data_IF_787910971248
#
_entry.id   IF_787910971248
#
_cell.length_a   1.000
_cell.length_b   1.000
_cell.length_c   1.000
_cell.angle_alpha   90.00
_cell.angle_beta   90.00
_cell.angle_gamma   90.00
#
_symmetry.space_group_name_H-M   'P 1'
#
loop_
_entity.id
_entity.type
_entity.pdbx_description
1 polymer ?
#
# COMPACT_ATOMS: atom_id res chain seq x y z
N UNK A 1 8.17 -27.47 4.40
CA UNK A 1 8.18 -26.54 5.41
C UNK A 1 7.53 -25.20 5.27
N UNK A 2 8.06 -24.87 4.16
CA UNK A 2 7.52 -22.98 3.99
C UNK A 2 6.49 -22.98 3.44
N UNK A 3 6.12 -23.75 2.29
CA UNK A 3 4.94 -23.68 1.40
C UNK A 3 3.24 -23.66 2.58
N UNK A 4 3.44 -24.82 3.49
CA UNK A 4 2.20 -24.82 4.76
C UNK A 4 2.14 -23.47 5.20
N UNK A 5 3.71 -23.11 6.14
CA UNK A 5 3.35 -21.81 6.84
C UNK A 5 3.01 -20.50 6.22
N UNK A 6 3.30 -20.29 4.52
CA UNK A 6 2.58 -19.09 3.65
C UNK A 6 1.13 -19.61 3.30
N UNK A 7 0.96 -20.90 3.32
CA UNK A 7 -1.11 -20.75 2.87
C UNK A 7 -1.40 -20.58 4.73
N UNK A 8 -1.05 -20.94 5.59
CA UNK A 8 -1.76 -20.64 7.23
C UNK A 8 -1.92 -19.22 7.32
N UNK A 9 -0.61 -18.30 6.63
CA UNK A 9 -0.57 -16.98 6.69
C UNK A 9 -1.16 -16.13 5.91
N UNK A 10 -1.68 -16.68 4.95
CA UNK A 10 -2.20 -16.20 3.85
C UNK A 10 -3.82 -16.25 4.47
N UNK A 11 -4.15 -17.46 4.89
CA UNK A 11 -5.52 -17.37 5.26
C UNK A 11 -5.79 -16.76 6.69
N UNK A 12 -4.67 -16.27 7.68
CA UNK A 12 -4.71 -15.66 8.81
C UNK A 12 -4.99 -14.38 8.45
N UNK A 13 -3.42 -13.85 7.74
CA UNK A 13 -3.71 -12.57 6.81
C UNK A 13 -5.33 -12.26 5.92
N UNK A 14 -5.99 -13.28 5.29
CA UNK A 14 -7.13 -12.84 4.76
C UNK A 14 -8.42 -12.43 5.65
N UNK A 15 -8.06 -12.56 7.04
CA UNK A 15 -9.30 -12.10 7.87
C UNK A 15 -8.44 -11.11 8.81
N UNK A 16 -7.22 -11.15 9.24
CA UNK A 16 -6.66 -9.91 10.06
C UNK A 16 -6.42 -8.81 9.16
N UNK A 17 -5.87 -8.49 7.66
CA UNK A 17 -5.50 -7.81 6.94
C UNK A 17 -6.32 -7.01 7.26
N UNK A 18 -7.80 -7.10 6.17
CA UNK A 18 -8.83 -6.48 5.78
C UNK A 18 -9.73 -5.62 7.50
N UNK A 19 -9.19 -6.78 8.76
CA UNK A 19 -9.69 -5.89 10.34
C UNK A 19 -9.44 -5.01 10.34
N UNK A 20 -7.58 -5.11 10.73
CA UNK A 20 -6.68 -4.05 10.94
C UNK A 20 -6.49 -2.93 10.10
N UNK A 21 -6.99 -3.10 8.76
CA UNK A 21 -7.34 -2.19 7.75
C UNK A 21 -8.40 -1.00 7.82
N UNK A 22 -9.64 -1.92 8.77
CA UNK A 22 -10.99 -1.42 8.37
C UNK A 22 -10.59 -0.16 9.40
N UNK A 23 -9.69 -0.90 10.86
CA UNK A 23 -9.43 0.27 12.21
C UNK A 23 -8.90 0.94 11.76
N UNK A 24 -7.74 0.75 10.52
CA UNK A 24 -6.66 2.01 10.40
C UNK A 24 -7.63 3.04 9.77
N UNK A 25 -8.26 2.82 8.38
CA UNK A 25 -9.16 3.34 7.67
C UNK A 25 -9.91 4.15 8.64
N UNK A 26 -10.93 3.64 9.43
CA UNK A 26 -11.27 4.36 10.41
C UNK A 26 -10.66 5.17 11.00
N UNK A 27 -9.56 5.36 11.92
CA UNK A 27 -8.30 6.16 12.59
C UNK A 27 -8.62 7.84 11.46
N UNK A 28 -8.30 6.93 10.47
CA UNK A 28 -7.85 8.11 9.25
C UNK A 28 -8.81 9.38 9.42
N UNK A 29 -10.36 8.78 9.41
CA UNK A 29 -11.42 9.69 8.63
C UNK A 29 -11.52 10.57 10.15
N UNK A 30 -11.47 9.67 11.10
CA UNK A 30 -11.48 10.37 12.73
C UNK A 30 -10.70 12.00 12.68
N UNK A 31 -9.31 11.43 12.71
CA UNK A 31 -7.99 11.33 12.95
C UNK A 31 -8.11 12.92 11.94
N UNK A 32 -8.53 13.15 10.54
CA UNK A 32 -8.73 14.07 9.14
C UNK A 32 -9.53 14.91 9.66
N UNK A 33 -11.12 14.43 10.39
CA UNK A 33 -12.04 15.42 10.90
C UNK A 33 -11.91 16.32 11.83
N UNK A 34 -10.83 15.86 12.71
CA UNK A 34 -10.61 16.13 13.89
C UNK A 34 -10.14 17.88 13.37
N UNK A 35 -8.54 17.28 12.38
CA UNK A 35 -7.47 18.74 12.12
C UNK A 35 -8.30 18.98 11.34
N UNK A 36 -9.17 18.75 10.95
CA UNK A 36 -10.20 20.13 10.02
C UNK A 36 -11.64 20.62 10.99
N UNK A 37 -11.32 20.45 12.40
CA UNK A 37 -12.25 21.14 13.45
C UNK A 37 -13.96 20.54 13.00
N UNK A 38 -14.11 19.67 12.70
CA UNK A 38 -14.99 18.49 12.53
C UNK A 38 -14.95 17.30 13.45
N UNK A 39 -16.63 17.00 13.84
CA UNK A 39 -16.86 15.64 14.64
C UNK A 39 -16.60 14.66 13.58
N UNK A 40 -15.75 13.42 13.57
CA UNK A 40 -15.52 12.28 12.70
C UNK A 40 -16.41 11.16 13.03
N UNK A 41 -16.59 10.40 12.20
CA UNK A 41 -17.80 9.45 11.82
C UNK A 41 -17.58 8.33 13.21
N UNK A 42 -18.07 7.19 13.69
CA UNK A 42 -17.54 6.07 13.99
C UNK A 42 -16.61 5.38 13.84
N UNK A 43 -15.55 4.83 14.66
CA UNK A 43 -14.52 3.70 14.13
C UNK A 43 -14.51 2.84 13.03
N UNK A 44 -16.11 2.37 13.23
CA UNK A 44 -16.18 0.57 12.24
C UNK A 44 -17.02 1.60 10.97
N UNK A 45 -16.90 3.03 10.88
CA UNK A 45 -17.48 3.30 9.80
C UNK A 45 -17.41 2.56 8.30
N UNK A 46 -16.17 2.53 8.27
CA UNK A 46 -15.50 2.04 6.95
C UNK A 46 -16.24 0.28 6.90
N UNK A 47 -16.28 -0.50 8.13
CA UNK A 47 -17.15 -1.90 7.90
C UNK A 47 -18.85 -1.65 7.42
N UNK A 48 -19.28 -0.59 7.57
CA UNK A 48 -21.05 -0.29 7.88
C UNK A 48 -20.57 0.11 6.26
N UNK A 49 -19.73 0.71 6.21
CA UNK A 49 -19.74 1.21 4.09
C UNK A 49 -19.82 0.17 3.53
N UNK A 50 -19.07 -0.57 3.93
CA UNK A 50 -18.39 -2.40 3.03
C UNK A 50 -19.56 -3.17 3.39
N UNK A 51 -20.17 -3.67 4.66
CA UNK A 51 -21.95 -4.08 4.73
C UNK A 51 -22.95 -3.37 3.46
N UNK A 52 -22.66 -2.26 3.64
CA UNK A 52 -23.94 -1.52 2.82
C UNK A 52 -23.28 -2.03 1.17
N UNK A 53 -22.53 -1.83 0.84
CA UNK A 53 -22.21 -1.98 -0.70
C UNK A 53 -22.47 -3.73 -1.02
N UNK A 54 -21.85 -4.71 -0.09
CA UNK A 54 -22.22 -6.47 -0.54
C UNK A 54 -24.06 -6.61 -0.05
N UNK A 55 -24.70 -5.37 -0.03
CA UNK A 55 -25.89 -5.67 -0.13
C UNK A 55 -26.78 -4.90 -0.84
N UNK A 56 -25.61 -4.46 -1.98
CA UNK A 56 -26.33 -3.66 -3.06
C UNK A 56 -26.25 -4.73 -4.13
N UNK A 57 -27.12 -4.29 -5.40
CA UNK A 57 -27.19 -4.99 -6.60
C UNK A 57 -25.47 -4.56 -7.40
N UNK A 58 -25.20 -5.79 -8.19
CA UNK A 58 -24.10 -5.14 -8.91
C UNK A 58 -24.42 -5.02 -10.50
N UNK A 59 -24.03 -3.56 -10.32
CA UNK A 59 -24.62 -3.07 -11.83
C UNK A 59 -22.86 -3.24 -12.24
N UNK A 60 -22.54 -3.69 -13.31
CA UNK A 60 -21.64 -3.04 -14.15
C UNK A 60 -22.01 -3.33 -15.94
N UNK A 61 -21.02 -3.03 -16.68
CA UNK A 61 -20.69 -2.59 -17.92
C UNK A 61 -20.85 -3.87 -18.46
N UNK A 62 -19.58 -4.48 -17.89
CA UNK A 62 -18.97 -5.88 -18.32
C UNK A 62 -18.53 -6.86 -17.35
N UNK A 63 -19.03 -7.80 -17.25
CA UNK A 63 -19.05 -9.06 -15.78
C UNK A 63 -17.47 -9.85 -15.33
N UNK A 64 -16.91 -9.20 -16.71
CA UNK A 64 -15.24 -9.60 -16.64
C UNK A 64 -14.45 -8.32 -15.70
N UNK A 65 -15.15 -7.44 -15.28
CA UNK A 65 -14.87 -6.37 -14.13
C UNK A 65 -14.52 -6.64 -12.63
N UNK A 66 -15.76 -8.17 -12.64
CA UNK A 66 -15.74 -8.22 -11.17
C UNK A 66 -14.66 -9.63 -11.04
N UNK A 67 -14.34 -10.18 -12.41
CA UNK A 67 -13.57 -10.98 -12.43
C UNK A 67 -11.36 -10.64 -11.44
N UNK A 68 -12.01 -9.59 -12.83
CA UNK A 68 -10.46 -8.82 -12.46
C UNK A 68 -9.97 -8.15 -11.03
N UNK A 69 -11.26 -7.87 -10.45
CA UNK A 69 -10.57 -7.07 -9.17
C UNK A 69 -10.83 -8.05 -8.30
N UNK A 70 -11.73 -9.33 -8.09
CA UNK A 70 -11.65 -10.56 -7.42
C UNK A 70 -10.38 -10.70 -7.00
N UNK A 71 -9.67 -11.15 -8.55
CA UNK A 71 -7.93 -11.36 -8.36
C UNK A 71 -7.11 -10.02 -8.11
N UNK A 72 -7.37 -9.20 -8.21
CA UNK A 72 -6.31 -8.15 -7.65
C UNK A 72 -6.43 -8.30 -5.98
N UNK A 73 -7.83 -8.48 -5.48
CA UNK A 73 -7.74 -8.69 -3.74
C UNK A 73 -7.32 -10.19 -3.50
N UNK A 74 -7.47 -10.69 -4.21
CA UNK A 74 -7.10 -12.35 -4.09
C UNK A 74 -5.24 -12.30 -3.93
N UNK A 75 -4.52 -11.56 -4.98
CA UNK A 75 -3.16 -11.30 -5.31
C UNK A 75 -2.56 -10.19 -4.20
N UNK A 76 -3.86 -9.10 -3.61
CA UNK A 76 -3.40 -8.58 -2.26
C UNK A 76 -2.71 -9.40 -0.99
N UNK A 77 -4.21 -10.25 -1.24
CA UNK A 77 -4.34 -10.95 0.61
C UNK A 77 -3.13 -11.81 0.13
N UNK A 78 -2.34 -12.29 -0.89
CA UNK A 78 -1.91 -13.42 -1.01
C UNK A 78 0.37 -12.64 -0.79
N UNK A 79 0.07 -11.51 -0.89
CA UNK A 79 1.33 -10.64 -1.31
C UNK A 79 1.28 -10.49 0.68
N UNK A 80 0.02 -9.60 1.21
CA UNK A 80 0.10 -9.72 2.50
C UNK A 80 0.68 -10.80 3.38
N UNK A 81 0.45 -12.16 3.07
CA UNK A 81 0.31 -13.55 3.29
C UNK A 81 1.60 -14.12 3.45
N UNK A 82 2.20 -13.75 1.87
CA UNK A 82 3.68 -14.30 1.92
C UNK A 82 4.69 -13.14 2.70
N UNK A 83 4.41 -12.09 3.24
CA UNK A 83 5.21 -10.87 4.22
C UNK A 83 5.01 -11.17 5.89
N UNK A 84 3.79 -11.44 6.35
CA UNK A 84 3.49 -11.77 7.30
C UNK A 84 4.10 -13.49 7.76
N UNK A 85 4.31 -14.07 6.84
CA UNK A 85 4.41 -15.20 7.34
C UNK A 85 6.01 -15.28 7.32
N UNK A 86 6.71 -14.11 7.09
CA UNK A 86 8.22 -14.36 6.84
C UNK A 86 9.06 -14.85 5.55
N UNK A 87 8.11 -14.74 4.51
CA UNK A 87 8.68 -15.07 3.22
C UNK A 87 9.15 -14.11 2.87
N UNK A 88 9.51 -14.43 0.91
CA UNK A 88 10.44 -13.70 0.08
C UNK A 88 10.28 -12.62 -0.35
N UNK A 89 10.93 -11.34 0.67
CA UNK A 89 10.14 -10.01 0.13
C UNK A 89 9.98 -9.18 -1.27
N UNK A 90 11.11 -10.11 -2.06
CA UNK A 90 11.31 -9.46 -3.75
C UNK A 90 9.68 -10.63 -3.98
N UNK A 91 9.07 -11.62 -3.70
CA UNK A 91 8.48 -12.35 -4.16
C UNK A 91 6.96 -11.79 -3.66
N UNK A 92 6.75 -11.34 -2.38
CA UNK A 92 5.72 -10.15 -2.12
C UNK A 92 5.82 -8.78 -2.80
N UNK A 93 6.97 -8.32 -3.10
CA UNK A 93 6.90 -7.14 -4.42
C UNK A 93 5.98 -7.43 -5.51
N UNK A 94 7.04 -8.39 -6.20
CA UNK A 94 6.03 -8.59 -7.44
C UNK A 94 4.72 -9.33 -7.35
N UNK A 95 3.91 -9.97 -6.55
CA UNK A 95 1.99 -10.40 -6.44
C UNK A 95 2.03 -9.14 -6.39
N UNK A 96 2.25 -7.85 -5.17
CA UNK A 96 1.66 -6.88 -5.19
C UNK A 96 1.04 -6.04 -6.44
N UNK A 97 2.09 -6.05 -7.30
CA UNK A 97 2.26 -5.23 -8.09
C UNK A 97 1.37 -5.68 -9.33
N UNK A 98 1.49 -7.27 -9.54
CA UNK A 98 0.39 -8.03 -10.13
C UNK A 98 -1.13 -7.40 -9.58
N UNK A 99 -1.63 -7.94 -8.20
CA UNK A 99 -2.45 -6.77 -8.01
C UNK A 99 -2.88 -5.41 -8.53
N UNK A 100 -1.95 -4.82 -8.43
CA UNK A 100 -2.67 -3.24 -8.73
C UNK A 100 -2.66 -3.42 -11.15
N UNK A 101 -1.54 -4.16 -11.33
CA UNK A 101 -1.83 -4.42 -12.83
C UNK A 101 -3.63 -4.74 -13.08
N UNK A 102 -3.66 -5.70 -12.20
CA UNK A 102 -5.43 -6.68 -12.49
C UNK A 102 -6.29 -5.30 -11.95
N UNK A 103 -5.64 -4.50 -10.88
CA UNK A 103 -6.87 -3.56 -10.76
C UNK A 103 -7.34 -2.55 -12.00
N UNK A 104 -6.02 -1.82 -12.91
CA UNK A 104 -5.57 -1.12 -13.66
C UNK A 104 -7.24 -2.14 -14.83
N UNK A 105 -6.60 -3.43 -15.21
CA UNK A 105 -7.39 -4.13 -16.42
C UNK A 105 -8.81 -4.03 -15.89
N UNK A 106 -9.16 -4.34 -14.81
CA UNK A 106 -10.60 -4.12 -14.20
C UNK A 106 -11.01 -2.95 -14.81
N UNK A 107 -10.56 -1.60 -14.32
CA UNK A 107 -10.63 -0.21 -14.88
C UNK A 107 -11.07 -0.19 -16.41
N UNK A 108 -9.68 -0.45 -17.42
CA UNK A 108 -10.14 -0.30 -18.76
C UNK A 108 -11.45 -1.43 -19.13
N UNK A 109 -11.54 -2.46 -18.38
CA UNK A 109 -13.05 -3.56 -18.73
C UNK A 109 -14.03 -2.34 -19.12
N UNK A 110 -14.19 -1.21 -18.27
CA UNK A 110 -15.59 -1.02 -18.23
C UNK A 110 -16.11 0.18 -19.22
N UNK A 111 -14.92 -0.10 -20.49
CA UNK A 111 -14.99 1.06 -21.37
C UNK A 111 -15.49 2.66 -21.44
N UNK A 112 -15.33 2.74 -20.22
CA UNK A 112 -15.89 4.33 -19.73
C UNK A 112 -14.56 5.16 -20.02
N UNK A 113 -14.94 6.08 -20.85
CA UNK A 113 -13.49 7.15 -21.03
C UNK A 113 -12.69 7.57 -19.95
N UNK A 114 -13.70 8.33 -19.23
CA UNK A 114 -13.34 8.66 -17.28
C UNK A 114 -12.36 7.26 -16.63
N UNK A 115 -12.94 5.97 -16.80
CA UNK A 115 -12.45 5.01 -15.71
C UNK A 115 -10.89 4.62 -16.30
N UNK A 116 -10.25 5.18 -18.36
CA UNK A 116 -9.62 4.58 -18.86
C UNK A 116 -8.86 5.83 -18.33
N UNK A 117 -9.15 6.85 -18.25
CA UNK A 117 -7.89 8.01 -17.44
C UNK A 117 -7.30 7.78 -16.40
N UNK A 118 -8.39 7.47 -15.33
CA UNK A 118 -7.91 7.06 -13.99
C UNK A 118 -7.37 5.78 -14.18
N UNK A 119 -6.82 4.64 -15.14
CA UNK A 119 -6.27 3.61 -15.66
C UNK A 119 -5.15 3.96 -16.00
N UNK A 120 -4.70 4.80 -16.82
CA UNK A 120 -3.38 5.56 -17.47
C UNK A 120 -3.05 6.02 -16.19
N UNK A 121 -3.40 7.16 -15.28
CA UNK A 121 -2.80 7.64 -14.13
C UNK A 121 -2.59 6.32 -13.30
N UNK A 122 -2.97 5.58 -13.09
CA UNK A 122 -3.09 4.40 -12.13
C UNK A 122 -1.85 3.75 -12.64
N UNK A 123 -1.59 3.72 -14.17
CA UNK A 123 -0.13 2.74 -14.47
C UNK A 123 0.97 3.99 -14.52
N UNK A 124 0.77 4.80 -14.62
CA UNK A 124 2.22 6.22 -14.20
C UNK A 124 2.20 6.09 -12.82
N UNK A 125 1.34 6.01 -11.61
CA UNK A 125 1.77 5.97 -10.57
C UNK A 125 2.55 4.99 -10.12
N UNK A 126 1.98 3.55 -10.35
CA UNK A 126 3.06 2.14 -10.48
C UNK A 126 4.31 2.25 -11.06
N UNK A 127 4.74 3.35 -12.26
CA UNK A 127 5.64 3.29 -13.04
C UNK A 127 6.67 4.08 -12.09
N UNK A 128 6.07 5.03 -11.30
CA UNK A 128 6.51 6.20 -10.47
C UNK A 128 7.52 5.41 -9.21
N UNK A 129 6.55 4.70 -8.38
CA UNK A 129 7.10 3.95 -7.24
C UNK A 129 7.77 3.08 -6.87
N UNK A 130 7.35 2.06 -8.08
CA UNK A 130 7.89 0.43 -8.39
C UNK A 130 9.61 0.68 -8.00
N UNK A 131 10.27 1.25 -9.15
CA UNK A 131 11.94 1.46 -8.90
C UNK A 131 12.04 1.51 -7.52
N UNK A 132 11.69 2.36 -6.58
CA UNK A 132 11.63 2.62 -5.05
C UNK A 132 11.40 1.30 -4.74
N UNK A 133 10.64 0.34 -4.63
CA UNK A 133 9.90 -0.42 -3.95
C UNK A 133 10.98 -1.62 -4.52
N UNK A 134 11.15 -1.90 -5.54
CA UNK A 134 12.56 -2.63 -5.81
C UNK A 134 13.68 -2.56 -5.28
N UNK A 135 14.46 -1.29 -5.59
CA UNK A 135 15.42 -0.94 -4.54
C UNK A 135 15.71 -0.85 -3.03
N UNK A 136 14.17 -0.80 -2.50
CA UNK A 136 14.03 -1.03 -0.83
C UNK A 136 14.42 -2.56 -1.23
N UNK A 137 13.54 -3.35 -1.98
CA UNK A 137 13.88 -5.51 -1.62
C UNK A 137 15.31 -5.46 -1.85
N UNK A 138 16.27 -5.29 -3.04
CA UNK A 138 17.63 -5.19 -2.96
C UNK A 138 18.29 -4.74 -1.97
N UNK A 139 17.86 -3.59 -1.22
CA UNK A 139 18.90 -2.95 -0.22
C UNK A 139 18.69 -3.67 1.09
N UNK A 140 17.52 -4.25 1.25
CA UNK A 140 17.36 -4.94 2.11
C UNK A 140 17.72 -6.50 2.51
N UNK A 141 17.78 -6.85 1.01
CA UNK A 141 18.90 -8.09 1.02
C UNK A 141 20.31 -7.93 1.03
N UNK A 142 21.21 -6.97 0.89
CA UNK A 142 22.04 -6.65 1.14
C UNK A 142 22.51 -6.25 3.07
N UNK A 143 21.24 -5.79 3.07
CA UNK A 143 21.76 -5.18 4.88
C UNK A 143 21.09 -6.70 5.82
N UNK A 144 20.22 -7.66 5.06
CA UNK A 144 20.20 -9.06 6.08
C UNK A 144 20.97 -9.83 5.52
N UNK A 145 21.52 -10.11 4.41
CA UNK A 145 21.94 -11.02 3.90
C UNK A 145 20.99 -12.20 2.98
N UNK A 146 19.32 -11.92 3.47
CA UNK A 146 18.43 -12.98 2.57
C UNK A 146 17.43 -11.63 2.27
N UNK A 147 16.41 -12.53 1.13
CA UNK A 147 15.56 -11.68 0.57
C UNK A 147 14.12 -12.33 1.48
N UNK A 148 14.53 -13.13 2.52
CA UNK A 148 13.23 -13.56 3.52
C UNK A 148 13.23 -12.52 4.37
N UNK A 149 11.97 -11.92 5.17
CA UNK A 149 11.32 -11.39 6.05
C UNK A 149 11.84 -12.26 6.99
N UNK A 150 11.65 -13.40 7.59
CA UNK A 150 11.88 -13.94 8.53
C UNK A 150 13.50 -13.70 8.72
N UNK A 151 14.44 -13.66 8.23
CA UNK A 151 15.73 -13.69 8.75
C UNK A 151 16.44 -11.70 9.03
N UNK A 152 15.15 -11.59 9.26
CA UNK A 152 14.72 -10.05 10.02
C UNK A 152 15.23 -10.24 11.46
N UNK A 153 14.27 -11.06 11.69
CA UNK A 153 14.09 -11.49 13.23
C UNK A 153 15.73 -12.32 14.11
N UNK A 154 16.63 -12.90 13.15
CA UNK A 154 17.60 -13.05 13.12
C UNK A 154 18.88 -12.49 13.38
N UNK A 155 18.19 -10.91 12.70
CA UNK A 155 19.82 -9.97 12.55
C UNK A 155 19.96 -9.65 14.18
N UNK A 156 21.30 -9.29 14.14
CA UNK A 156 22.17 -8.35 15.37
C UNK A 156 21.76 -7.34 15.21
N UNK A 157 21.65 -6.17 14.50
CA UNK A 157 21.19 -5.04 14.55
C UNK A 157 20.46 -4.77 13.19
N UNK A 158 19.45 -3.95 13.58
CA UNK A 158 18.19 -3.36 12.60
C UNK A 158 18.50 -3.00 11.66
N UNK A 159 17.50 -3.37 10.41
CA UNK A 159 18.48 -3.08 8.68
C UNK A 159 17.77 -1.12 8.97
N UNK A 160 17.23 -0.55 9.35
CA UNK A 160 17.48 1.03 9.19
C UNK A 160 19.07 1.42 9.75
N UNK A 161 19.64 0.87 10.89
CA UNK A 161 21.35 1.85 11.02
C UNK A 161 22.00 1.66 9.46
N UNK A 162 22.09 0.40 8.49
CA UNK A 162 22.67 0.19 7.04
C UNK A 162 21.76 1.20 6.19
N UNK A 163 20.46 0.69 6.12
CA UNK A 163 19.35 1.38 5.15
C UNK A 163 18.61 2.31 5.25
N UNK A 164 18.71 3.48 6.47
CA UNK A 164 18.41 4.82 6.66
C UNK A 164 17.68 5.64 5.53
N UNK A 165 19.05 5.62 4.32
CA UNK A 165 18.26 6.08 2.85
C UNK A 165 17.34 5.66 2.17
N UNK A 166 17.12 4.11 2.16
CA UNK A 166 15.91 4.01 1.32
C UNK A 166 14.80 3.83 2.54
N UNK A 167 14.89 3.72 3.84
CA UNK A 167 13.46 4.12 4.60
C UNK A 167 13.16 5.23 4.43
N UNK A 168 13.80 6.31 4.19
CA UNK A 168 13.70 8.17 4.02
C UNK A 168 13.07 7.80 2.45
N UNK A 169 13.89 7.24 1.16
CA UNK A 169 12.82 7.01 0.25
C UNK A 169 11.39 6.19 -0.20
N UNK A 170 11.28 5.08 0.55
CA UNK A 170 9.99 4.45 0.95
C UNK A 170 8.82 4.86 2.08
N UNK A 171 9.33 5.85 2.71
CA UNK A 171 8.24 6.87 3.38
C UNK A 171 8.04 7.71 2.40
N UNK A 172 8.61 8.32 1.38
CA UNK A 172 8.33 9.31 0.07
C UNK A 172 7.37 8.50 -0.89
N UNK A 173 7.28 6.90 -1.09
CA UNK A 173 6.83 6.69 -1.88
C UNK A 173 5.52 5.64 -0.87
N UNK A 174 5.61 6.07 0.32
CA UNK A 174 4.08 5.57 0.91
C UNK A 174 2.91 6.66 0.41
N UNK A 175 3.17 7.77 0.75
CA UNK A 175 2.58 8.79 0.57
C UNK A 175 1.36 8.67 -0.82
N UNK A 176 2.23 8.33 -1.71
CA UNK A 176 1.63 7.71 -3.41
C UNK A 176 1.03 6.49 -3.16
N UNK A 177 1.49 5.31 -2.42
CA UNK A 177 0.53 4.21 -2.15
C UNK A 177 -0.27 3.96 -1.42
N UNK A 178 -0.44 4.81 -0.31
CA UNK A 178 -1.48 4.89 0.53
C UNK A 178 -2.75 5.90 0.35
N UNK A 179 -1.92 6.38 -1.74
CA UNK A 179 -3.09 7.80 -2.19
C UNK A 179 -3.43 8.97 -1.21
N UNK A 180 -2.32 9.49 -0.63
CA UNK A 180 -2.63 10.24 0.03
C UNK A 180 -1.87 11.93 -0.55
N UNK A 181 -2.69 12.98 -0.47
CA UNK A 181 -1.81 14.01 -0.29
C UNK A 181 -0.60 13.94 -0.19
N UNK A 182 0.50 14.88 -0.92
CA UNK A 182 -0.06 16.09 -1.66
C UNK A 182 -0.26 15.52 -3.33
N UNK A 183 -0.22 14.64 -3.32
CA UNK A 183 -0.16 14.16 -4.93
C UNK A 183 -1.49 13.96 -5.71
N UNK A 184 -1.77 14.37 -6.97
CA UNK A 184 -2.97 13.92 -7.72
C UNK A 184 -2.77 13.04 -8.17
N UNK A 185 -3.47 11.62 -7.69
CA UNK A 185 -4.20 10.18 -7.75
C UNK A 185 -4.97 10.06 -8.69
N UNK A 186 -4.69 8.81 -9.23
CA UNK A 186 -6.02 7.87 -9.96
C UNK A 186 -7.50 7.86 -9.45
N UNK A 187 -7.34 7.97 -8.27
CA UNK A 187 -8.94 8.37 -7.76
C UNK A 187 -8.61 8.90 -5.82
N UNK A 188 -9.31 9.75 -6.37
CA UNK A 188 -10.17 10.63 -4.95
C UNK A 188 -11.27 10.56 -5.00
N UNK A 189 -11.09 10.99 -3.30
CA UNK A 189 -12.76 11.46 -2.58
C UNK A 189 -12.88 12.76 -2.98
N UNK A 190 -12.09 13.74 -3.25
CA UNK A 190 -12.27 15.19 -3.38
C UNK A 190 -12.31 15.35 -4.29
N UNK A 191 -13.58 16.41 -4.26
CA UNK A 191 -13.62 17.02 -5.27
C UNK A 191 -12.70 18.10 -5.94
N UNK A 192 -11.90 18.44 -5.23
CA UNK A 192 -10.36 19.23 -5.80
C UNK A 192 -9.71 18.77 -6.49
N UNK A 193 -9.50 17.47 -6.79
CA UNK A 193 -8.73 16.87 -7.41
C UNK A 193 -8.96 16.85 -9.39
N UNK A 194 -8.21 16.44 -10.05
CA UNK A 194 -8.31 16.02 -11.21
C UNK A 194 -9.51 15.46 -11.79
N UNK A 195 -9.28 13.38 -10.90
CA UNK A 195 -10.40 12.62 -11.31
C UNK A 195 -10.76 12.28 -9.94
N UNK A 196 -12.02 12.41 -9.88
CA UNK A 196 -12.95 12.01 -8.47
C UNK A 196 -13.22 10.68 -8.84
N UNK A 197 -12.84 9.63 -8.13
CA UNK A 197 -13.22 8.54 -8.23
C UNK A 197 -12.22 7.35 -9.30
N UNK A 198 -12.14 8.11 -10.57
CA UNK A 198 -11.07 8.07 -11.65
C UNK A 198 -11.92 6.30 -11.96
N UNK A 199 -10.53 5.56 -11.72
CA UNK A 199 -11.07 4.11 -11.76
C UNK A 199 -11.95 3.33 -11.23
N UNK A 200 -12.52 4.02 -10.16
CA UNK A 200 -13.64 3.14 -9.56
C UNK A 200 -15.18 3.77 -9.64
N UNK A 201 -15.25 4.95 -10.78
CA UNK A 201 -16.27 5.41 -11.47
C UNK A 201 -17.56 4.77 -11.93
N UNK A 202 -17.34 3.27 -12.35
CA UNK A 202 -17.83 2.40 -12.78
C UNK A 202 -18.41 1.49 -12.16
N UNK A 203 -17.45 1.28 -10.67
CA UNK A 203 -17.28 -0.30 -10.08
C UNK A 203 -18.45 0.33 -8.60
N UNK A 204 -19.39 -0.57 -9.04
CA UNK A 204 -20.43 -0.63 -7.98
C UNK A 204 -20.72 -1.84 -7.07
N UNK A 205 -21.67 -1.79 -6.05
CA UNK A 205 -22.11 -3.11 -5.19
C UNK A 205 -20.69 -3.59 -4.44
N UNK A 206 -21.27 -4.83 -4.68
CA UNK A 206 -19.66 -5.95 -4.23
C UNK A 206 -18.73 -5.67 -4.71
N UNK A 207 -18.44 -5.06 -6.62
CA UNK A 207 -16.73 -4.90 -7.14
C UNK A 207 -16.09 -3.81 -6.35
N UNK A 208 -17.39 -2.89 -5.63
CA UNK A 208 -16.52 -1.48 -5.03
C UNK A 208 -15.93 -1.89 -3.67
N UNK A 209 -17.15 -2.77 -3.09
CA UNK A 209 -16.59 -3.62 -1.74
C UNK A 209 -15.36 -4.47 -1.91
N UNK A 210 -14.96 -5.03 -2.69
CA UNK A 210 -13.95 -6.26 -2.35
C UNK A 210 -12.23 -4.86 -3.12
N UNK A 211 -12.67 -3.94 -4.33
CA UNK A 211 -11.40 -2.26 -4.15
C UNK A 211 -11.43 -1.80 -2.58
N UNK A 212 -12.64 -1.88 -1.83
CA UNK A 212 -12.33 -1.28 -0.50
C UNK A 212 -11.07 -2.24 0.15
N UNK A 213 -11.76 -3.67 0.66
CA UNK A 213 -11.32 -4.71 1.15
C UNK A 213 -9.76 -4.51 0.52
N UNK A 214 -9.34 -4.36 -0.58
CA UNK A 214 -7.98 -4.81 -0.98
C UNK A 214 -7.20 -3.56 -0.44
N UNK A 215 -7.67 -2.19 -0.35
CA UNK A 215 -6.94 -1.23 -0.09
C UNK A 215 -6.40 -1.96 1.52
N UNK A 216 -7.44 -2.34 2.09
CA UNK A 216 -7.35 -2.00 3.87
C UNK A 216 -5.98 -3.27 3.73
N UNK A 217 -6.24 -4.40 2.92
CA UNK A 217 -4.91 -5.31 2.93
C UNK A 217 -3.90 -4.43 2.36
N UNK A 218 -3.86 -4.03 1.50
CA UNK A 218 -2.41 -2.67 0.73
C UNK A 218 -2.39 -1.59 2.25
N UNK A 219 -2.48 -0.77 2.54
CA UNK A 219 -2.32 -0.67 3.60
C UNK A 219 -1.81 -1.26 4.62
N UNK A 220 -2.25 -2.25 5.22
CA UNK A 220 -1.00 -3.26 6.34
C UNK A 220 0.12 -3.74 5.78
N UNK A 221 -0.31 -3.72 4.87
CA UNK A 221 1.24 -4.51 3.70
C UNK A 221 2.19 -3.17 4.14
N UNK A 222 1.85 -2.20 3.37
CA UNK A 222 2.72 -1.36 3.32
C UNK A 222 3.47 -0.59 4.74
N UNK A 223 2.56 -0.74 5.59
CA UNK A 223 2.97 -0.11 6.96
C UNK A 223 3.76 -1.55 7.48
N UNK A 224 3.50 -3.02 7.26
CA UNK A 224 4.08 -3.92 7.27
C UNK A 224 5.84 -3.42 6.62
N UNK A 225 5.68 -3.23 5.23
CA UNK A 225 7.31 -2.90 5.12
C UNK A 225 7.79 -1.74 5.87
N UNK A 226 7.48 -0.46 6.68
CA UNK A 226 8.08 0.24 7.33
C UNK A 226 8.28 -0.12 8.52
N UNK A 227 7.87 -0.97 9.14
CA UNK A 227 8.23 -1.81 10.51
C UNK A 227 9.34 -2.92 10.42
N UNK A 228 9.64 -3.23 9.23
CA UNK A 228 10.37 -4.62 8.88
C UNK A 228 11.97 -3.55 9.13
N UNK A 229 11.86 -2.64 8.94
CA UNK A 229 13.20 -1.45 9.20
C UNK A 229 13.85 -1.55 10.87
N UNK A 230 12.98 -1.84 11.66
CA UNK A 230 12.87 -1.59 12.99
C UNK A 230 12.98 -3.35 13.69
N UNK A 231 12.73 -4.21 12.55
CA UNK A 231 12.91 -5.62 13.25
C UNK A 231 14.28 -6.21 13.25
N UNK A 232 14.71 -7.08 14.68
CA UNK A 232 15.57 -7.84 14.69
C UNK A 232 15.87 -8.74 15.88
N UNK A 233 16.99 -9.42 16.44
CA UNK A 233 16.67 -10.33 16.83
C UNK A 233 15.66 -10.56 18.61
N UNK A 234 15.72 -9.16 19.21
CA UNK A 234 15.24 -8.93 20.45
C UNK A 234 13.57 -8.99 19.86
N UNK A 235 12.84 -9.62 21.00
CA UNK A 235 11.67 -10.17 20.80
C UNK A 235 10.70 -8.47 21.16
N UNK A 236 11.12 -7.41 22.11
CA UNK A 236 11.32 -5.76 21.98
C UNK A 236 10.89 -5.00 20.57
N UNK A 237 11.85 -5.94 19.63
CA UNK A 237 11.73 -4.92 18.17
C UNK A 237 10.33 -4.86 17.61
N UNK A 238 9.72 -5.97 17.76
CA UNK A 238 8.27 -5.79 16.83
C UNK A 238 7.39 -4.73 17.23
N UNK A 239 7.37 -4.40 19.09
CA UNK A 239 6.78 -3.49 19.94
C UNK A 239 7.16 -1.89 19.06
N UNK A 240 8.50 -2.07 18.60
CA UNK A 240 9.25 -1.04 18.21
C UNK A 240 8.37 -0.67 16.53
N UNK A 241 8.43 -1.54 15.66
CA UNK A 241 8.10 -1.68 14.64
C UNK A 241 6.53 -1.40 14.42
N UNK A 242 5.76 -1.93 15.11
CA UNK A 242 4.44 -1.52 15.27
C UNK A 242 3.95 0.33 15.64
N UNK A 243 4.85 0.14 16.63
CA UNK A 243 4.78 1.67 17.30
C UNK A 243 5.29 3.23 15.90
N UNK A 244 6.41 3.08 15.09
CA UNK A 244 6.98 3.36 14.38
C UNK A 244 6.01 3.08 13.04
N UNK A 245 5.82 1.84 12.26
CA UNK A 245 4.04 2.13 11.83
C UNK A 245 3.19 2.67 11.82
N UNK A 246 2.87 2.75 13.39
CA UNK A 246 1.46 3.93 13.75
C UNK A 246 1.86 5.56 13.82
N UNK A 247 3.17 5.89 14.14
CA UNK A 247 3.65 6.91 14.33
C UNK A 247 4.13 7.37 12.24
N UNK A 248 4.17 6.79 11.60
CA UNK A 248 4.40 7.23 10.15
C UNK A 248 2.89 6.85 9.57
N UNK A 249 2.00 6.55 9.96
CA UNK A 249 0.54 6.31 9.63
C UNK A 249 0.11 7.77 9.77
N UNK A 250 0.23 7.91 11.25
CA UNK A 250 -0.01 9.33 11.30
C UNK A 250 0.33 10.77 10.55
N UNK A 251 1.64 10.47 10.54
CA UNK A 251 2.68 11.28 9.91
C UNK A 251 2.18 11.73 8.35
N UNK A 252 1.53 10.57 7.31
CA UNK A 252 0.72 10.39 6.69
C UNK A 252 -0.46 11.04 6.31
N UNK A 253 -0.95 10.57 7.67
CA UNK A 253 -2.32 11.64 7.53
C UNK A 253 -2.12 12.77 8.07
N UNK A 254 -0.93 13.34 8.74
CA UNK A 254 -0.77 15.30 8.68
C UNK A 254 -0.66 15.60 7.50
N UNK A 255 0.44 14.83 6.49
CA UNK A 255 0.62 15.18 5.02
C UNK A 255 -0.28 15.54 4.56
N UNK A 256 -1.50 14.58 4.42
CA UNK A 256 -2.65 14.50 3.69
C UNK A 256 -3.29 15.96 4.01
N UNK A 257 -3.47 16.30 5.27
CA UNK A 257 -4.51 17.22 5.98
C UNK A 257 -3.68 18.72 5.87
N UNK A 258 -2.67 18.93 5.53
CA UNK A 258 -1.79 20.00 5.65
C UNK A 258 -0.82 20.36 4.43
N UNK A 259 -0.63 19.56 3.40
CA UNK A 259 0.33 20.17 1.83
C UNK A 259 -1.06 20.15 0.68
N UNK A 260 -0.37 21.31 -0.12
CA UNK A 260 -1.24 21.92 -1.18
C UNK A 260 -1.06 20.63 -2.55
N UNK A 261 -1.69 20.36 -3.06
CA UNK A 261 -1.83 19.49 -4.08
C UNK A 261 -0.56 19.87 -5.17
N UNK A 262 0.41 18.31 -5.92
CA UNK A 262 1.02 18.48 -6.25
C UNK A 262 0.12 17.67 -7.57
N UNK A 263 0.58 18.47 -8.91
CA UNK A 263 0.36 17.46 -10.22
C UNK A 263 1.35 16.55 -10.06
N UNK A 264 0.36 15.24 -11.15
CA UNK A 264 0.97 13.90 -11.51
C UNK A 264 2.12 13.93 -12.11
N UNK A 265 2.82 14.88 -13.04
CA UNK A 265 3.78 15.15 -14.00
C UNK A 265 5.53 15.39 -12.45
N UNK A 266 5.10 15.98 -11.84
CA UNK A 266 6.04 16.30 -10.52
C UNK A 266 5.74 15.06 -9.97
N UNK A 267 5.11 14.57 -9.35
CA UNK A 267 4.83 13.25 -8.72
C UNK A 267 5.54 12.12 -9.61
N UNK A 268 5.86 12.20 -10.68
CA UNK A 268 6.66 10.98 -11.29
C UNK A 268 8.22 11.45 -11.25
N UNK A 269 8.49 12.42 -11.36
CA UNK A 269 9.82 13.14 -11.90
C UNK A 269 10.71 13.21 -10.07
N UNK A 270 10.05 13.31 -9.11
CA UNK A 270 10.29 13.36 -8.21
C UNK A 270 10.19 12.10 -7.28
N UNK A 271 9.52 11.21 -7.66
CA UNK A 271 9.30 9.56 -7.15
C UNK A 271 10.64 8.96 -7.92
N UNK A 272 11.11 9.04 -9.33
CA UNK A 272 12.40 8.51 -9.79
C UNK A 272 13.65 9.56 -9.48
N UNK A 273 13.51 10.90 -8.96
CA UNK A 273 15.07 11.01 -8.18
C UNK A 273 14.76 10.45 -6.75
N UNK A 274 13.58 10.24 -6.07
CA UNK A 274 13.98 9.53 -4.76
C UNK A 274 14.28 8.31 -5.12
N UNK A 275 14.32 7.77 -5.95
CA UNK A 275 14.62 6.24 -5.72
C UNK A 275 15.65 6.04 -6.49
N UNK A 276 16.12 6.95 -7.25
CA UNK A 276 18.05 7.10 -7.44
C UNK A 276 18.94 7.21 -6.84
N UNK A 277 18.06 8.69 -6.00
CA UNK A 277 19.28 9.22 -4.60
C UNK A 277 19.30 8.39 -3.62
N UNK A 278 18.31 8.31 -2.97
CA UNK A 278 17.37 7.38 -1.69
C UNK A 278 18.02 6.17 -1.96
N UNK A 279 17.36 5.01 -3.01
CA UNK A 279 17.57 4.11 -3.28
C UNK A 279 19.35 3.37 -3.66
N UNK A 280 19.25 4.10 -5.26
CA UNK A 280 20.07 4.16 -5.87
C UNK A 280 21.72 4.18 -4.94
N UNK A 281 22.14 5.14 -4.31
CA UNK A 281 23.50 6.00 -3.73
C UNK A 281 22.95 5.01 -2.37
N UNK A 282 22.11 4.47 -1.56
CA UNK A 282 21.97 3.31 -0.12
C UNK A 282 22.79 1.93 -1.02
N UNK A 283 22.46 1.67 -2.05
CA UNK A 283 22.77 0.35 -2.67
C UNK A 283 24.33 0.84 -2.80
N UNK A 284 24.94 1.59 -3.53
CA UNK A 284 26.00 1.74 -4.23
C UNK A 284 27.03 1.96 -2.56
N UNK A 285 26.33 2.82 -1.79
CA UNK A 285 27.33 2.97 -0.35
C UNK A 285 27.38 1.63 0.08
N UNK A 286 26.59 0.63 0.10
CA UNK A 286 26.55 -1.06 0.69
C UNK A 286 27.38 -1.96 0.23
N UNK A 287 27.66 -1.37 -1.49
CA UNK A 287 28.53 -2.79 -2.74
C UNK A 287 29.99 -1.92 -1.95
N UNK A 288 29.83 -0.73 -1.38
CA UNK A 288 31.84 -0.52 -1.43
C UNK A 288 31.77 -0.70 0.32
N UNK A 289 31.29 -0.87 1.06
CA UNK A 289 31.10 -1.48 1.93
C UNK A 289 31.44 -2.93 2.45
#
# INVERSE_FOLDING_TARGET
MTLLFTLIGTIVFAVVGPALGCLLAGLDRIISARMQGRVGPPLLQPYYDVRKLLGKERVSVNSSEFVYVACALFFAILAGGIFFSGGNLLLCVFVITLSSLFFIVAAYSSRSPYAEIGAARETIQVMAYEPMVLLFAVAFFMAVGSFDVSAALGAQVPAIATIWLAFLGLLFILTIKLRKSPFDLSMSHHAHQELVRGMTTEMSGPTLAMVEVMHWCETVLFLGWIGIFFVWGNPLSIVLAVLVAVVVYFLEIWIDNNFARVKWQFMLKSAWAVALVAGGVNIAVLAFI
#
